data_IF_134519066974
#
_entry.id   IF_134519066974
#
_cell.length_a   1.000
_cell.length_b   1.000
_cell.length_c   1.000
_cell.angle_alpha   90.00
_cell.angle_beta   90.00
_cell.angle_gamma   90.00
#
_symmetry.space_group_name_H-M   'P 1'
#
loop_
_entity.id
_entity.type
_entity.pdbx_description
1 polymer ?
#
# COMPACT_ATOMS: atom_id res chain seq x y z
N UNK A 1 -10.34 6.48 6.19
CA UNK A 1 -10.50 6.15 4.56
C UNK A 1 -11.85 6.19 4.21
N UNK A 2 -12.63 6.34 2.88
CA UNK A 2 -14.07 6.63 2.90
C UNK A 2 -13.69 5.55 1.48
N UNK A 3 -14.79 4.84 1.33
CA UNK A 3 -15.07 3.82 0.09
C UNK A 3 -16.21 4.02 -0.72
N UNK A 4 -16.40 4.56 -2.07
CA UNK A 4 -17.38 4.82 -2.75
C UNK A 4 -18.27 3.91 -3.71
N UNK A 5 -19.13 2.92 -2.90
CA UNK A 5 -19.04 1.36 -3.60
C UNK A 5 -20.61 1.83 -4.59
N UNK A 6 -21.28 2.53 -4.05
CA UNK A 6 -22.50 2.66 -4.92
C UNK A 6 -22.78 3.26 -5.85
N UNK A 7 -22.97 3.02 -6.75
CA UNK A 7 -23.03 3.77 -8.38
C UNK A 7 -24.41 4.60 -8.75
N UNK A 8 -25.21 4.43 -7.57
CA UNK A 8 -26.37 5.50 -7.49
C UNK A 8 -26.53 6.44 -6.03
N UNK A 9 -25.80 6.16 -5.63
CA UNK A 9 -25.09 7.62 -4.46
C UNK A 9 -24.40 9.05 -5.56
N UNK A 10 -25.34 9.89 -4.70
CA UNK A 10 -25.50 11.43 -5.00
C UNK A 10 -24.71 12.18 -4.10
N UNK A 11 -23.51 13.15 -4.22
CA UNK A 11 -22.55 13.99 -3.44
C UNK A 11 -22.69 15.10 -3.80
N UNK A 12 -22.09 15.66 -2.53
CA UNK A 12 -21.64 17.03 -2.65
C UNK A 12 -20.50 17.39 -2.73
N UNK A 13 -20.02 18.58 -3.31
CA UNK A 13 -18.78 19.06 -3.40
C UNK A 13 -18.22 18.98 -1.86
N UNK A 14 -19.20 19.96 -0.84
CA UNK A 14 -18.72 20.08 0.49
C UNK A 14 -18.58 18.87 1.32
N UNK A 15 -19.12 17.56 0.72
CA UNK A 15 -18.96 16.37 1.36
C UNK A 15 -17.14 15.80 1.26
N UNK A 16 -17.18 16.06 -0.13
CA UNK A 16 -15.34 15.74 -0.37
C UNK A 16 -14.55 16.74 0.11
N UNK A 17 -14.94 17.99 0.61
CA UNK A 17 -14.07 19.07 0.94
C UNK A 17 -13.66 18.47 2.62
N UNK A 18 -14.90 18.37 3.23
CA UNK A 18 -14.93 18.09 4.57
C UNK A 18 -14.43 16.87 4.99
N UNK A 19 -14.25 15.74 3.99
CA UNK A 19 -13.82 14.20 4.27
C UNK A 19 -12.12 14.58 3.89
N UNK A 20 -12.07 15.48 3.18
CA UNK A 20 -10.57 15.94 2.70
C UNK A 20 -9.67 16.85 3.55
N UNK A 21 -10.35 17.84 4.28
CA UNK A 21 -9.96 18.39 5.30
C UNK A 21 -9.49 17.66 6.61
N UNK A 22 -10.33 16.18 6.96
CA UNK A 22 -10.34 15.33 8.02
C UNK A 22 -8.95 14.49 7.56
N UNK A 23 -8.44 14.80 6.62
CA UNK A 23 -7.25 13.66 5.96
C UNK A 23 -7.83 12.39 5.75
N UNK A 24 -9.08 12.32 4.94
CA UNK A 24 -9.53 10.81 4.97
C UNK A 24 -9.32 10.34 3.10
N UNK A 25 -8.14 9.79 2.55
CA UNK A 25 -8.51 9.39 1.70
C UNK A 25 -9.83 8.76 0.90
N UNK A 26 -10.28 9.01 -0.36
CA UNK A 26 -11.60 8.66 -0.42
C UNK A 26 -11.20 7.64 -2.23
N UNK A 27 -11.70 6.27 -2.21
CA UNK A 27 -11.88 5.01 -3.30
C UNK A 27 -12.99 5.56 -3.71
N UNK A 28 -13.45 5.57 -4.64
CA UNK A 28 -14.40 5.51 -5.98
C UNK A 28 -14.40 3.86 -6.59
N UNK A 29 -15.40 3.46 -6.75
CA UNK A 29 -15.32 1.57 -7.10
C UNK A 29 -15.70 1.92 -8.43
N UNK A 30 -15.49 1.34 -9.48
CA UNK A 30 -16.17 1.16 -10.47
C UNK A 30 -17.44 0.66 -10.53
N UNK A 31 -17.97 -0.01 -11.67
CA UNK A 31 -19.06 -1.24 -12.13
C UNK A 31 -19.35 -2.57 -11.63
N UNK A 32 -17.74 -2.53 -11.42
CA UNK A 32 -17.53 -3.99 -10.88
C UNK A 32 -16.93 -4.18 -9.86
N UNK A 33 -16.91 -3.27 -8.87
CA UNK A 33 -16.65 -2.82 -7.22
C UNK A 33 -15.16 -3.10 -7.22
N UNK A 34 -14.51 -2.87 -8.24
CA UNK A 34 -13.07 -2.92 -8.43
C UNK A 34 -12.20 -1.03 -7.78
N UNK A 35 -11.46 -0.96 -7.44
CA UNK A 35 -11.13 0.83 -7.73
C UNK A 35 -10.60 1.31 -8.70
N UNK A 36 -11.35 2.60 -9.28
CA UNK A 36 -11.86 3.12 -10.23
C UNK A 36 -10.74 4.36 -10.16
N UNK A 37 -10.75 5.08 -9.06
CA UNK A 37 -10.19 6.11 -8.61
C UNK A 37 -10.06 6.57 -7.17
N UNK A 38 -9.34 7.62 -7.11
CA UNK A 38 -8.72 7.52 -5.60
C UNK A 38 -8.81 9.71 -5.30
N UNK A 39 -9.79 10.29 -4.42
CA UNK A 39 -8.83 11.32 -3.73
C UNK A 39 -8.11 11.32 -3.07
N UNK A 40 -6.49 12.15 -2.86
CA UNK A 40 -5.89 12.30 -1.60
C UNK A 40 -6.20 13.98 -1.00
N UNK A 41 -5.99 13.79 -0.02
CA UNK A 41 -5.71 15.45 0.46
C UNK A 41 -5.09 15.79 -0.01
N UNK A 42 -4.88 17.10 -0.79
CA UNK A 42 -3.67 17.78 -1.29
C UNK A 42 -3.04 19.04 -0.01
N UNK A 43 -4.28 19.51 0.65
CA UNK A 43 -4.13 20.14 1.61
C UNK A 43 -4.50 19.49 2.66
N UNK A 44 -2.96 19.17 3.12
CA UNK A 44 -2.84 18.45 4.93
C UNK A 44 -1.90 19.09 5.60
N UNK A 45 -2.12 20.32 6.60
CA UNK A 45 -1.61 20.84 7.17
C UNK A 45 -0.29 20.19 7.33
N UNK A 46 0.64 20.88 6.97
CA UNK A 46 2.52 20.74 7.34
C UNK A 46 2.79 18.93 7.49
N UNK A 47 2.17 18.06 7.84
CA UNK A 47 2.43 16.90 7.99
C UNK A 47 2.31 16.11 6.88
N UNK A 48 1.59 16.67 5.64
CA UNK A 48 1.67 15.56 4.23
C UNK A 48 2.92 16.27 3.64
N UNK A 49 2.88 17.79 3.67
CA UNK A 49 4.04 18.39 2.92
C UNK A 49 5.48 17.91 3.42
N UNK A 50 5.62 17.51 5.00
CA UNK A 50 6.88 16.60 5.40
C UNK A 50 7.12 15.64 5.13
N UNK A 51 5.73 14.75 4.55
CA UNK A 51 5.93 13.59 4.47
C UNK A 51 6.34 13.23 2.90
N UNK A 52 6.31 14.18 2.48
CA UNK A 52 6.42 13.96 0.57
C UNK A 52 8.24 14.40 0.43
N UNK A 53 8.28 16.11 1.53
CA UNK A 53 9.73 16.04 1.04
C UNK A 53 10.30 14.72 1.49
N UNK A 54 10.32 14.08 2.93
CA UNK A 54 10.77 12.89 3.25
C UNK A 54 10.78 11.91 2.48
N UNK A 55 9.67 11.57 1.16
CA UNK A 55 9.40 10.42 0.59
C UNK A 55 10.70 10.73 -0.48
N UNK A 56 10.49 12.17 -1.09
CA UNK A 56 11.65 12.71 -1.84
C UNK A 56 12.94 13.05 -1.79
N UNK A 57 13.88 13.50 -0.45
CA UNK A 57 14.53 12.99 -0.03
C UNK A 57 15.10 12.03 0.84
N UNK A 58 14.46 10.79 0.31
CA UNK A 58 14.56 9.52 1.06
C UNK A 58 16.34 9.02 -0.36
N UNK A 59 16.67 8.57 0.96
CA UNK A 59 18.35 8.12 0.13
C UNK A 59 18.05 6.49 -0.33
N UNK A 60 18.90 6.72 -1.57
CA UNK A 60 18.83 5.56 -2.43
C UNK A 60 19.09 4.57 -1.64
N UNK A 61 19.95 4.23 -0.85
CA UNK A 61 20.09 2.88 0.87
C UNK A 61 19.19 2.55 1.42
N UNK A 62 18.37 3.53 2.00
CA UNK A 62 17.42 3.43 2.43
C UNK A 62 15.97 3.09 2.30
N UNK A 63 15.52 3.84 0.41
CA UNK A 63 14.52 3.39 -0.48
C UNK A 63 14.65 1.63 -0.53
N UNK A 64 15.98 1.17 -0.97
CA UNK A 64 16.23 -0.26 -1.36
C UNK A 64 16.61 -1.22 0.44
N UNK A 65 16.66 -0.65 1.27
CA UNK A 65 16.50 -1.68 2.64
C UNK A 65 14.97 -1.58 3.08
N UNK A 66 14.19 -0.53 2.68
CA UNK A 66 12.44 -0.65 3.20
C UNK A 66 12.36 -1.56 2.16
N UNK A 67 12.59 -1.30 0.85
CA UNK A 67 11.77 -2.76 -0.18
C UNK A 67 12.27 -3.90 0.14
N UNK A 68 13.77 -3.98 0.24
CA UNK A 68 13.86 -5.68 0.68
C UNK A 68 13.20 -6.14 2.01
N UNK A 69 12.83 -5.22 2.98
CA UNK A 69 12.16 -5.52 4.03
C UNK A 69 10.83 -5.79 3.57
N UNK A 70 10.29 -5.18 2.58
CA UNK A 70 9.01 -5.30 2.12
C UNK A 70 8.62 -7.00 1.66
N UNK A 71 9.45 -7.25 0.82
CA UNK A 71 9.95 -8.38 -0.16
C UNK A 71 9.99 -9.48 1.17
N UNK A 72 10.81 -9.39 2.01
CA UNK A 72 10.93 -10.42 3.16
C UNK A 72 9.74 -10.48 3.78
N UNK A 73 8.70 -9.36 4.16
CA UNK A 73 7.70 -9.51 5.35
C UNK A 73 6.83 -10.22 4.18
N UNK A 74 6.49 -9.74 2.70
CA UNK A 74 5.53 -10.91 1.63
C UNK A 74 5.71 -12.36 1.55
N UNK A 75 7.10 -12.79 1.51
CA UNK A 75 7.37 -13.58 1.66
C UNK A 75 6.98 -14.67 2.64
N UNK A 76 7.42 -14.51 3.84
CA UNK A 76 7.08 -14.64 5.71
C UNK A 76 5.73 -14.94 5.23
N UNK A 77 4.62 -14.01 5.30
CA UNK A 77 3.39 -13.90 4.95
C UNK A 77 2.90 -14.83 4.15
N UNK A 78 3.09 -15.14 2.96
CA UNK A 78 2.76 -16.14 2.07
C UNK A 78 2.91 -17.70 2.33
N UNK A 79 4.00 -18.02 3.01
CA UNK A 79 4.45 -18.98 3.80
C UNK A 79 3.44 -19.16 5.39
N UNK A 80 3.05 -18.10 5.89
CA UNK A 80 2.25 -18.30 7.07
C UNK A 80 0.92 -18.61 6.53
N UNK A 81 0.11 -17.61 5.05
CA UNK A 81 -1.22 -18.40 4.88
C UNK A 81 -1.09 -19.72 3.92
N UNK A 82 0.17 -20.07 3.29
CA UNK A 82 -0.02 -21.83 3.23
C UNK A 82 -0.01 -22.75 4.25
N UNK A 83 0.65 -22.58 5.50
CA UNK A 83 0.27 -23.28 7.04
C UNK A 83 -0.68 -23.59 7.27
N UNK A 84 -1.58 -21.88 7.27
CA UNK A 84 -2.84 -21.64 7.50
C UNK A 84 -3.51 -22.77 7.17
N UNK A 85 -3.48 -22.96 5.27
CA UNK A 85 -4.19 -23.46 4.80
C UNK A 85 -3.60 -25.12 4.70
N UNK A 86 -2.93 -25.51 5.52
CA UNK A 86 -2.62 -26.88 6.14
C UNK A 86 -1.65 -27.34 4.68
N UNK A 87 -0.93 -26.71 4.38
CA UNK A 87 0.39 -26.85 3.24
C UNK A 87 1.33 -26.84 3.68
N UNK A 88 2.13 -27.02 3.61
CA UNK A 88 3.78 -27.06 3.59
C UNK A 88 4.03 -25.40 2.85
N UNK A 89 5.64 -24.57 3.74
CA UNK A 89 5.51 -23.25 3.65
C UNK A 89 6.49 -23.05 1.93
N UNK A 90 6.62 -24.32 1.26
CA UNK A 90 7.16 -23.78 -0.02
C UNK A 90 8.48 -23.53 0.28
N UNK A 91 9.26 -23.49 1.37
CA UNK A 91 10.12 -22.83 2.06
C UNK A 91 10.28 -21.40 1.43
N UNK A 92 9.11 -20.41 1.65
CA UNK A 92 9.26 -19.34 1.52
C UNK A 92 9.53 -18.53 2.78
N UNK A 93 9.38 -18.94 4.17
CA UNK A 93 10.05 -18.60 4.94
C UNK A 93 12.20 -18.25 4.69
N UNK A 94 12.51 -19.23 4.67
CA UNK A 94 13.70 -19.51 4.59
C UNK A 94 14.43 -18.81 3.31
N UNK A 95 13.42 -18.31 2.09
CA UNK A 95 13.42 -17.41 0.86
C UNK A 95 13.83 -15.86 1.85
N UNK A 96 12.16 -15.98 2.58
CA UNK A 96 13.10 -14.28 3.15
C UNK A 96 13.64 -13.72 4.18
N UNK A 97 14.50 -15.06 4.34
CA UNK A 97 16.20 -14.28 4.79
C UNK A 97 17.34 -14.38 3.95
N UNK A 98 16.99 -14.42 2.48
CA UNK A 98 18.10 -14.19 1.73
C UNK A 98 17.39 -13.46 0.32
N UNK A 99 16.16 -12.74 0.67
CA UNK A 99 16.44 -11.76 0.20
C UNK A 99 17.52 -10.69 0.18
N UNK A 100 18.25 -10.66 -1.11
CA UNK A 100 19.45 -9.56 -0.84
C UNK A 100 18.94 -8.21 -1.69
N UNK A 101 19.55 -6.87 -1.42
CA UNK A 101 19.55 -5.72 -2.36
C UNK A 101 19.23 -6.00 -3.40
N UNK A 102 18.25 -5.29 -3.92
CA UNK A 102 18.09 -5.66 -5.35
C UNK A 102 17.60 -6.66 -6.00
N UNK A 103 17.36 -7.98 -5.09
CA UNK A 103 16.99 -9.02 -5.50
C UNK A 103 17.14 -9.63 -7.08
N UNK A 104 18.43 -10.09 -7.27
CA UNK A 104 19.49 -10.31 -8.22
C UNK A 104 18.92 -11.52 -8.77
N UNK A 105 18.25 -12.05 -7.40
CA UNK A 105 17.97 -13.23 -7.92
C UNK A 105 16.24 -14.03 -8.17
N UNK A 106 15.30 -12.55 -8.10
CA UNK A 106 13.79 -12.53 -8.71
C UNK A 106 13.16 -13.19 -7.40
N UNK A 107 13.67 -13.29 -6.10
CA UNK A 107 12.79 -14.08 -4.99
C UNK A 107 11.20 -13.87 -4.70
N UNK A 108 10.83 -12.65 -5.15
CA UNK A 108 9.75 -12.10 -5.11
C UNK A 108 8.67 -12.99 -6.23
N UNK A 109 9.33 -12.89 -6.92
CA UNK A 109 8.41 -13.54 -8.24
C UNK A 109 7.22 -15.01 -7.84
#
# INVERSE_FOLDING_TARGET
MLVIDNGRASYTQAMFIERLAAGATIVVMGCDHLPAGMMLPMDGHHSLTHRHCAQVETSAPLHERLWQAMVAAKLRQKGRVLKAAGRDDAGLTALASRVRHGDPDNLEA
#
